data_IF_742926798473
#
_entry.id   IF_742926798473
#
_cell.length_a   1.000
_cell.length_b   1.000
_cell.length_c   1.000
_cell.angle_alpha   90.00
_cell.angle_beta   90.00
_cell.angle_gamma   90.00
#
_symmetry.space_group_name_H-M   'P 1'
#
loop_
_entity.id
_entity.type
_entity.pdbx_description
1 polymer ?
#
# COMPACT_ATOMS: atom_id res chain seq x y z
N UNK A 1 8.94 -28.39 -10.98
CA UNK A 1 8.11 -28.59 -9.28
C UNK A 1 8.40 -26.96 -9.85
N UNK A 2 6.95 -26.38 -9.88
CA UNK A 2 6.74 -25.27 -9.47
C UNK A 2 6.73 -24.43 -8.06
N UNK A 3 7.74 -23.51 -7.74
CA UNK A 3 7.88 -23.09 -6.17
C UNK A 3 6.32 -22.36 -6.18
N UNK A 4 5.69 -23.09 -4.81
CA UNK A 4 4.63 -22.40 -4.17
C UNK A 4 5.37 -20.94 -3.93
N UNK A 5 4.73 -19.92 -5.19
CA UNK A 5 4.92 -18.30 -4.60
C UNK A 5 4.47 -17.98 -3.18
N UNK A 6 4.89 -17.81 -2.12
CA UNK A 6 4.28 -17.40 -0.98
C UNK A 6 3.50 -16.31 -1.57
N UNK A 7 2.22 -16.22 -1.07
CA UNK A 7 1.12 -15.27 -1.83
C UNK A 7 1.60 -13.83 -0.64
N UNK A 8 1.96 -12.58 -1.06
CA UNK A 8 2.14 -11.44 -0.09
C UNK A 8 1.15 -11.44 0.86
N UNK A 9 1.84 -10.62 1.79
CA UNK A 9 1.13 -10.04 2.92
C UNK A 9 0.76 -9.01 2.59
N UNK A 10 0.83 -7.64 2.31
CA UNK A 10 1.04 -6.70 1.49
C UNK A 10 1.13 -6.54 -0.13
N UNK A 11 -0.23 -6.03 -0.70
CA UNK A 11 0.35 -5.41 -2.34
C UNK A 11 -0.15 -4.18 -1.82
N UNK A 12 0.33 -3.69 -3.26
CA UNK A 12 -0.17 -1.87 -3.76
C UNK A 12 0.13 -2.07 -5.47
N UNK A 13 -0.80 -1.72 -5.64
CA UNK A 13 -1.38 -0.83 -6.90
C UNK A 13 -1.34 0.33 -7.58
N UNK A 14 -1.20 0.78 -8.40
CA UNK A 14 -1.22 2.00 -9.03
C UNK A 14 -2.16 2.40 -9.98
N UNK A 15 -3.01 2.22 -9.49
CA UNK A 15 -4.22 2.99 -10.92
C UNK A 15 -3.97 4.17 -11.99
N UNK A 16 -3.53 3.74 -12.97
CA UNK A 16 -3.46 5.39 -13.68
C UNK A 16 -4.48 4.77 -14.76
N UNK A 17 -5.02 4.04 -15.22
CA UNK A 17 -6.28 4.41 -16.19
C UNK A 17 -7.61 3.65 -14.83
N UNK A 18 -8.95 4.39 -15.35
CA UNK A 18 -10.26 3.99 -15.25
C UNK A 18 -10.56 2.55 -14.95
N UNK A 19 -9.93 1.30 -15.40
CA UNK A 19 -10.09 -0.13 -15.42
C UNK A 19 -10.15 -0.80 -14.01
N UNK A 20 -10.60 -0.80 -13.31
CA UNK A 20 -10.66 -1.32 -12.46
C UNK A 20 -11.34 -1.64 -11.28
N UNK A 21 -12.45 -2.36 -12.07
CA UNK A 21 -13.32 -2.56 -11.38
C UNK A 21 -13.64 -4.09 -10.84
N UNK A 22 -12.31 -4.84 -10.60
CA UNK A 22 -12.07 -6.05 -9.67
C UNK A 22 -11.10 -6.73 -8.84
N UNK A 23 -10.44 -5.65 -8.83
CA UNK A 23 -8.72 -5.99 -8.14
C UNK A 23 -8.96 -6.49 -6.80
N UNK A 24 -9.10 -6.03 -5.99
CA UNK A 24 -9.90 -5.65 -4.42
C UNK A 24 -10.15 -7.70 -4.57
N UNK A 25 -11.34 -7.98 -5.65
CA UNK A 25 -11.91 -9.21 -5.76
C UNK A 25 -10.57 -10.42 -5.63
N UNK A 26 -9.58 -10.16 -7.05
CA UNK A 26 -8.94 -10.99 -7.18
C UNK A 26 -7.94 -11.32 -5.38
N UNK A 27 -7.25 -10.05 -5.11
CA UNK A 27 -6.54 -9.96 -4.22
C UNK A 27 -7.25 -11.05 -2.52
N UNK A 28 -8.69 -10.10 -2.63
CA UNK A 28 -9.74 -11.36 -1.58
C UNK A 28 -9.54 -12.61 -1.63
N UNK A 29 -9.24 -13.19 -3.18
CA UNK A 29 -9.56 -14.84 -3.09
C UNK A 29 -8.24 -15.67 -3.25
N UNK A 30 -7.00 -14.76 -3.31
CA UNK A 30 -6.05 -14.90 -2.62
C UNK A 30 -5.55 -14.33 -1.80
N UNK A 31 -6.40 -14.03 -0.73
CA UNK A 31 -6.15 -14.28 0.80
C UNK A 31 -4.99 -13.16 1.17
N UNK A 32 -4.66 -11.98 0.70
CA UNK A 32 -3.34 -10.92 0.56
C UNK A 32 -3.95 -10.30 1.69
N UNK A 33 -3.51 -9.89 2.86
CA UNK A 33 -4.17 -9.23 4.46
C UNK A 33 -4.07 -8.07 3.59
N UNK A 34 -3.69 -7.04 3.37
CA UNK A 34 -3.43 -6.18 3.14
C UNK A 34 -3.29 -5.56 1.74
N UNK A 35 -3.77 -4.16 0.94
CA UNK A 35 -3.69 -3.91 -0.58
C UNK A 35 -3.93 -2.31 -0.51
N UNK A 36 -2.67 -1.72 -0.85
CA UNK A 36 -2.91 -0.17 -1.16
C UNK A 36 -3.33 -0.05 -2.30
N UNK A 37 -4.26 1.05 -2.57
CA UNK A 37 -4.03 1.64 -3.68
C UNK A 37 -4.03 3.04 -3.55
N UNK A 38 -3.25 3.12 -4.65
CA UNK A 38 -2.84 4.64 -5.18
C UNK A 38 -3.88 5.14 -6.54
N UNK A 39 -4.70 5.81 -6.31
CA UNK A 39 -5.33 6.55 -7.22
C UNK A 39 -5.93 8.13 -6.98
N UNK A 40 -5.77 8.49 -8.28
CA UNK A 40 -6.06 9.97 -8.11
C UNK A 40 -5.38 10.76 -6.95
N UNK A 41 -4.15 10.46 -7.39
CA UNK A 41 -3.10 11.30 -6.25
C UNK A 41 -3.51 11.27 -4.77
N UNK A 42 -4.30 9.67 -4.37
CA UNK A 42 -4.78 9.76 -2.63
C UNK A 42 -4.15 8.18 -2.94
N UNK A 43 -3.75 7.53 -1.32
CA UNK A 43 -3.81 6.19 -1.10
C UNK A 43 -5.25 6.29 -0.29
N UNK A 44 -5.55 4.81 -0.44
CA UNK A 44 -6.22 3.88 0.18
C UNK A 44 -5.82 2.60 0.77
N UNK A 45 -5.73 1.91 1.96
CA UNK A 45 -5.24 1.29 2.51
C UNK A 45 -7.05 0.03 2.78
N UNK A 46 -6.90 -1.22 2.43
CA UNK A 46 -7.86 -2.07 2.46
C UNK A 46 -7.21 -2.78 3.07
N UNK A 47 -7.86 -3.69 4.23
CA UNK A 47 -7.36 -5.00 5.34
C UNK A 47 -8.36 -5.87 5.04
N UNK A 48 -8.08 -6.92 4.99
CA UNK A 48 -8.75 -8.06 5.13
C UNK A 48 -9.04 -8.44 5.89
N UNK A 49 -10.08 -8.78 6.60
CA UNK A 49 -10.90 -9.03 7.88
C UNK A 49 -12.46 -10.22 7.44
N UNK A 50 -12.17 -11.33 8.45
CA UNK A 50 -13.58 -11.94 7.40
C UNK A 50 -13.79 -11.92 6.62
N UNK A 51 -13.26 -12.69 5.33
CA UNK A 51 -12.94 -12.71 4.14
C UNK A 51 -13.15 -11.51 3.30
N UNK A 52 -13.48 -10.13 3.96
CA UNK A 52 -13.77 -8.87 3.53
C UNK A 52 -13.20 -7.40 3.71
N UNK A 53 -12.72 -7.03 3.13
CA UNK A 53 -11.90 -5.55 3.03
C UNK A 53 -12.55 -4.50 3.43
N UNK A 54 -11.46 -3.74 4.51
CA UNK A 54 -12.63 -2.90 4.54
C UNK A 54 -11.27 -1.69 4.53
N UNK A 55 -11.89 -0.63 4.68
CA UNK A 55 -10.86 0.79 4.34
C UNK A 55 -10.51 1.43 5.87
N UNK A 56 -8.45 1.38 5.97
CA UNK A 56 -8.23 1.56 7.40
C UNK A 56 -7.57 2.97 6.92
N UNK A 57 -7.30 3.68 7.77
CA UNK A 57 -6.75 4.86 8.13
C UNK A 57 -4.66 4.51 8.29
N UNK A 58 -4.27 3.35 8.69
CA UNK A 58 -3.34 3.01 8.73
C UNK A 58 -3.20 1.86 8.34
N UNK A 59 -1.30 1.36 8.62
CA UNK A 59 -1.42 -0.02 7.56
C UNK A 59 -1.51 -0.92 9.22
N UNK A 60 -1.93 -1.82 9.17
CA UNK A 60 -1.47 -3.05 10.29
C UNK A 60 -0.54 -3.61 10.04
N UNK A 61 -0.21 -3.94 8.77
CA UNK A 61 1.27 -4.61 8.54
C UNK A 61 2.85 -3.75 9.01
N UNK A 62 2.10 -2.65 8.76
CA UNK A 62 3.60 -1.27 9.06
C UNK A 62 2.91 -0.27 9.78
N UNK A 63 2.66 -0.78 11.03
CA UNK A 63 1.79 0.22 11.81
C UNK A 63 2.29 1.72 12.49
N UNK A 64 4.20 1.58 12.24
CA UNK A 64 4.71 2.87 12.55
C UNK A 64 5.03 3.61 11.64
N UNK A 65 4.39 3.37 10.22
CA UNK A 65 4.70 4.31 8.76
C UNK A 65 3.58 5.22 9.18
N UNK A 66 4.41 6.41 9.00
CA UNK A 66 3.28 7.64 8.64
C UNK A 66 3.22 7.39 7.18
N UNK A 67 1.93 7.67 6.73
CA UNK A 67 1.47 7.42 5.64
C UNK A 67 1.34 8.91 5.22
N UNK A 68 1.06 10.12 5.71
CA UNK A 68 0.76 11.68 5.69
C UNK A 68 1.95 11.63 4.66
N UNK A 69 3.22 11.10 5.70
CA UNK A 69 4.32 11.87 5.11
C UNK A 69 4.84 10.71 4.11
N UNK A 70 4.52 9.65 3.91
CA UNK A 70 4.74 8.79 2.85
C UNK A 70 3.89 9.66 1.39
N UNK A 71 2.69 10.11 1.67
CA UNK A 71 1.97 10.18 0.76
C UNK A 71 2.18 12.22 0.09
N UNK A 72 3.36 12.76 1.22
CA UNK A 72 3.87 13.69 0.82
C UNK A 72 4.90 13.69 -0.55
N UNK A 73 6.04 12.94 0.15
CA UNK A 73 6.72 12.71 -0.59
C UNK A 73 6.54 11.63 -2.15
N UNK A 74 5.82 10.89 -1.87
CA UNK A 74 5.26 10.57 -3.80
C UNK A 74 5.07 11.35 -4.13
N UNK A 75 4.91 12.83 -3.86
CA UNK A 75 4.14 14.00 -4.59
C UNK A 75 5.48 15.05 -4.46
N UNK A 76 6.39 14.95 -4.11
CA UNK A 76 7.99 15.68 -3.85
C UNK A 76 8.21 16.02 -5.46
N UNK A 77 8.41 17.10 -5.77
CA UNK A 77 9.44 17.48 -7.09
C UNK A 77 11.04 16.75 -7.27
N UNK A 78 11.41 16.46 -6.14
CA UNK A 78 12.91 15.84 -6.17
C UNK A 78 12.89 14.20 -5.48
N UNK A 79 12.33 13.38 -6.32
CA UNK A 79 12.12 11.92 -5.35
C UNK A 79 13.85 11.73 -4.29
N UNK A 80 15.08 11.81 -4.72
CA UNK A 80 15.56 11.41 -4.01
C UNK A 80 16.21 12.72 -2.95
N UNK A 81 15.49 13.61 -2.87
CA UNK A 81 15.39 14.27 -1.47
C UNK A 81 14.63 13.96 -0.23
N UNK A 82 13.40 13.45 -1.24
CA UNK A 82 12.31 13.10 -0.14
C UNK A 82 12.51 11.68 0.39
N UNK A 83 13.69 10.46 -0.52
CA UNK A 83 13.85 9.48 -0.12
C UNK A 83 14.79 9.60 1.07
N UNK A 84 15.87 11.02 1.06
CA UNK A 84 16.50 10.54 1.96
C UNK A 84 16.17 11.40 3.44
N UNK A 85 15.36 12.27 3.00
CA UNK A 85 14.20 13.15 4.49
C UNK A 85 13.50 11.63 5.35
N UNK A 86 13.20 11.02 4.48
CA UNK A 86 12.38 9.97 5.21
C UNK A 86 13.08 8.71 5.69
N UNK A 87 14.09 8.73 5.46
CA UNK A 87 15.33 7.26 5.87
C UNK A 87 16.09 8.34 6.89
N UNK A 88 16.13 9.59 6.90
CA UNK A 88 16.63 10.37 8.28
C UNK A 88 15.29 9.83 9.22
N UNK A 89 14.18 10.10 8.86
CA UNK A 89 12.99 10.39 9.47
C UNK A 89 12.96 9.05 10.31
N UNK A 90 13.38 8.28 9.79
CA UNK A 90 12.85 6.56 10.00
C UNK A 90 13.89 6.25 11.16
N UNK A 91 14.95 6.70 11.04
CA UNK A 91 16.10 6.15 11.64
C UNK A 91 16.47 6.60 12.49
N UNK A 92 16.15 7.86 13.02
CA UNK A 92 16.16 8.62 14.51
C UNK A 92 14.58 8.64 14.84
N UNK A 93 13.46 8.14 14.97
CA UNK A 93 12.41 7.78 15.39
C UNK A 93 12.69 6.22 16.34
#
# INVERSE_FOLDING_TARGET
MVTDRELPDLAIEVIVTSGNIKILEVYRRLGVKEVWLWQDEQLQIYCLENEEYFIQEKSQLLPNLDLNLLCQLINHDNLRLAMKEFRELIVNS
#
